data_IF_884703003814
#
_entry.id   IF_884703003814
#
_cell.length_a   1.000
_cell.length_b   1.000
_cell.length_c   1.000
_cell.angle_alpha   90.00
_cell.angle_beta   90.00
_cell.angle_gamma   90.00
#
_symmetry.space_group_name_H-M   'P 1'
#
loop_
_entity.id
_entity.type
_entity.pdbx_description
1 polymer ?
#
# COMPACT_ATOMS: atom_id res chain seq x y z
N UNK A 1 -38.81 -44.72 -32.46
CA UNK A 1 -38.95 -43.82 -33.84
C UNK A 1 -37.74 -43.72 -34.46
N UNK A 2 -37.03 -43.41 -35.18
CA UNK A 2 -36.11 -43.42 -36.29
C UNK A 2 -35.86 -41.23 -35.77
N UNK A 3 -34.96 -40.78 -35.76
CA UNK A 3 -34.39 -39.13 -36.15
C UNK A 3 -34.99 -39.08 -36.94
N UNK A 4 -34.64 -39.28 -38.39
CA UNK A 4 -34.73 -38.97 -39.95
C UNK A 4 -36.15 -39.07 -39.60
N UNK A 5 -37.61 -39.74 -39.51
CA UNK A 5 -38.66 -40.17 -39.64
C UNK A 5 -39.09 -39.10 -39.20
N UNK A 6 -38.87 -38.81 -37.58
CA UNK A 6 -39.59 -37.76 -36.83
C UNK A 6 -38.86 -36.20 -37.65
N UNK A 7 -37.76 -35.32 -38.07
CA UNK A 7 -37.37 -34.64 -38.68
C UNK A 7 -37.99 -34.22 -39.54
N UNK A 8 -37.99 -34.89 -40.62
CA UNK A 8 -39.17 -35.07 -41.64
C UNK A 8 -40.46 -35.13 -41.47
N UNK A 9 -41.19 -35.26 -40.24
CA UNK A 9 -42.32 -34.89 -40.00
C UNK A 9 -42.94 -33.26 -39.69
N UNK A 10 -41.30 -33.07 -38.99
CA UNK A 10 -41.69 -31.82 -38.24
C UNK A 10 -42.16 -30.32 -38.70
N UNK A 11 -41.58 -30.74 -40.26
CA UNK A 11 -42.28 -29.73 -41.38
C UNK A 11 -43.26 -30.11 -42.00
N UNK A 12 -43.57 -30.80 -41.80
CA UNK A 12 -44.94 -31.67 -42.91
C UNK A 12 -45.89 -31.88 -42.34
N UNK A 13 -46.20 -32.00 -41.12
CA UNK A 13 -47.22 -32.15 -39.56
C UNK A 13 -47.54 -30.98 -39.00
N UNK A 14 -48.61 -31.40 -38.20
CA UNK A 14 -49.09 -30.07 -37.45
C UNK A 14 -48.18 -30.26 -36.22
N UNK A 15 -48.07 -29.08 -35.41
CA UNK A 15 -47.08 -28.84 -34.43
C UNK A 15 -47.80 -30.15 -33.51
N UNK A 16 -49.24 -30.03 -33.36
CA UNK A 16 -49.82 -31.16 -32.19
C UNK A 16 -49.06 -32.17 -32.45
N UNK A 17 -49.31 -32.43 -33.39
CA UNK A 17 -49.11 -34.25 -33.80
C UNK A 17 -47.59 -34.43 -33.96
N UNK A 18 -46.68 -33.55 -34.44
CA UNK A 18 -45.46 -33.72 -33.77
C UNK A 18 -44.93 -33.89 -32.56
N UNK A 19 -45.67 -32.43 -31.21
CA UNK A 19 -45.47 -33.16 -30.12
C UNK A 19 -45.70 -34.21 -29.59
N UNK A 20 -46.79 -34.99 -30.20
CA UNK A 20 -47.60 -36.08 -29.43
C UNK A 20 -46.14 -37.89 -30.21
N UNK A 21 -45.52 -37.63 -30.95
CA UNK A 21 -44.20 -38.61 -31.24
C UNK A 21 -43.26 -38.25 -30.50
N UNK A 22 -42.64 -37.12 -29.66
CA UNK A 22 -41.64 -37.13 -29.09
C UNK A 22 -41.60 -38.05 -28.19
N UNK A 23 -42.42 -38.29 -27.06
CA UNK A 23 -41.99 -39.47 -26.00
C UNK A 23 -41.53 -40.93 -26.66
N UNK A 24 -41.92 -41.07 -28.24
CA UNK A 24 -41.21 -42.17 -29.09
C UNK A 24 -39.92 -42.63 -29.39
N UNK A 25 -39.39 -40.86 -29.33
CA UNK A 25 -38.66 -40.86 -29.63
C UNK A 25 -36.96 -41.88 -28.85
N UNK A 26 -36.17 -42.86 -29.72
CA UNK A 26 -35.12 -43.33 -28.75
C UNK A 26 -33.65 -42.74 -29.42
N UNK A 27 -33.58 -42.36 -30.77
CA UNK A 27 -32.16 -41.66 -31.62
C UNK A 27 -32.51 -40.14 -31.47
N UNK A 28 -31.50 -39.09 -31.32
CA UNK A 28 -31.75 -38.25 -32.21
C UNK A 28 -30.78 -37.91 -33.36
N UNK A 29 -30.76 -36.38 -33.99
CA UNK A 29 -30.11 -36.23 -35.32
C UNK A 29 -29.06 -35.25 -34.33
N UNK A 30 -28.34 -34.48 -35.34
CA UNK A 30 -27.35 -33.10 -34.93
C UNK A 30 -28.30 -32.16 -33.88
N UNK A 31 -27.44 -31.61 -32.96
CA UNK A 31 -27.90 -30.51 -32.15
C UNK A 31 -28.85 -29.53 -33.52
N UNK A 32 -27.89 -28.98 -34.32
CA UNK A 32 -28.34 -28.07 -35.09
C UNK A 32 -29.71 -28.46 -35.56
N UNK A 33 -30.19 -30.03 -36.26
CA UNK A 33 -31.63 -30.86 -36.57
C UNK A 33 -32.13 -30.43 -35.61
N UNK A 34 -32.01 -31.04 -34.42
CA UNK A 34 -32.69 -30.52 -32.83
C UNK A 34 -33.39 -29.35 -33.02
N UNK A 35 -32.28 -28.32 -33.05
CA UNK A 35 -32.11 -26.95 -32.88
C UNK A 35 -33.78 -26.46 -33.48
N UNK A 36 -33.67 -26.63 -34.52
CA UNK A 36 -34.33 -26.65 -35.82
C UNK A 36 -35.58 -26.60 -35.60
N UNK A 37 -36.15 -28.06 -35.42
CA UNK A 37 -37.31 -28.31 -35.08
C UNK A 37 -37.62 -28.11 -33.51
N UNK A 38 -36.76 -27.60 -32.46
CA UNK A 38 -37.45 -27.05 -30.97
C UNK A 38 -38.07 -25.47 -31.62
N UNK A 39 -37.37 -25.20 -32.98
CA UNK A 39 -37.70 -23.46 -33.02
C UNK A 39 -38.96 -23.76 -34.10
N UNK A 40 -39.34 -24.40 -34.63
CA UNK A 40 -41.03 -25.11 -35.22
C UNK A 40 -41.76 -25.11 -34.42
N UNK A 41 -41.75 -26.02 -33.34
CA UNK A 41 -42.48 -26.72 -32.13
C UNK A 41 -42.87 -25.26 -31.52
N UNK A 42 -41.54 -24.54 -31.17
CA UNK A 42 -41.52 -23.57 -30.17
C UNK A 42 -42.78 -22.10 -30.41
N UNK A 43 -42.97 -22.09 -31.63
CA UNK A 43 -43.50 -20.98 -32.51
C UNK A 43 -45.24 -21.56 -32.31
N UNK A 44 -45.94 -22.54 -31.71
CA UNK A 44 -46.53 -22.91 -31.25
C UNK A 44 -47.15 -23.51 -29.93
N UNK A 45 -46.32 -24.65 -29.52
CA UNK A 45 -46.44 -24.85 -28.43
C UNK A 45 -44.83 -25.24 -27.75
N UNK A 46 -45.00 -24.32 -26.51
CA UNK A 46 -43.63 -24.10 -25.92
C UNK A 46 -43.64 -25.09 -25.13
N UNK A 47 -44.57 -26.17 -24.43
CA UNK A 47 -44.38 -27.55 -23.64
C UNK A 47 -43.83 -28.51 -24.75
N UNK A 48 -43.72 -28.80 -25.81
CA UNK A 48 -43.83 -29.55 -26.76
C UNK A 48 -42.51 -28.91 -26.93
N UNK A 49 -41.57 -28.05 -27.16
CA UNK A 49 -40.73 -27.63 -27.43
C UNK A 49 -39.50 -28.00 -25.86
N UNK A 50 -40.08 -27.63 -24.75
CA UNK A 50 -39.23 -28.09 -23.65
C UNK A 50 -39.05 -29.42 -23.83
N UNK A 51 -40.24 -30.27 -24.20
CA UNK A 51 -40.37 -31.59 -24.05
C UNK A 51 -39.15 -32.39 -24.50
N UNK A 52 -39.14 -31.76 -25.60
CA UNK A 52 -37.98 -31.87 -26.88
C UNK A 52 -36.85 -32.00 -26.55
N UNK A 53 -36.70 -30.57 -26.29
CA UNK A 53 -35.08 -29.93 -25.97
C UNK A 53 -34.66 -30.93 -24.35
N UNK A 54 -35.51 -31.05 -23.10
CA UNK A 54 -34.87 -31.58 -22.08
C UNK A 54 -34.61 -33.34 -22.14
N UNK A 55 -35.78 -34.37 -23.17
CA UNK A 55 -35.22 -35.07 -23.68
C UNK A 55 -33.87 -35.46 -24.57
N UNK A 56 -33.77 -34.56 -25.36
CA UNK A 56 -32.02 -34.26 -26.01
C UNK A 56 -31.12 -33.91 -24.85
N UNK A 57 -31.03 -33.09 -24.06
CA UNK A 57 -30.44 -32.97 -22.71
C UNK A 57 -30.01 -34.07 -21.96
N UNK A 58 -31.38 -35.37 -21.61
CA UNK A 58 -31.42 -36.31 -21.05
C UNK A 58 -30.52 -37.56 -21.25
N UNK A 59 -30.47 -37.21 -23.05
CA UNK A 59 -29.43 -38.17 -24.04
C UNK A 59 -27.78 -37.42 -23.86
N UNK A 60 -27.93 -36.32 -23.00
CA UNK A 60 -26.36 -36.42 -23.04
C UNK A 60 -26.26 -34.85 -24.56
N UNK A 61 -26.89 -34.67 -24.86
CA UNK A 61 -27.17 -33.85 -26.33
C UNK A 61 -26.64 -32.13 -25.44
N UNK A 62 -25.51 -31.64 -26.23
CA UNK A 62 -25.06 -30.26 -25.70
C UNK A 62 -25.50 -29.75 -27.14
N UNK A 63 -25.75 -28.01 -26.88
CA UNK A 63 -25.72 -27.59 -27.74
C UNK A 63 -24.84 -26.04 -28.05
N UNK A 64 -24.57 -25.37 -28.58
CA UNK A 64 -23.28 -24.52 -28.99
C UNK A 64 -23.82 -23.19 -28.92
N UNK A 65 -23.21 -21.98 -29.14
CA UNK A 65 -23.83 -20.65 -29.17
C UNK A 65 -24.90 -20.09 -30.45
N UNK A 66 -24.49 -20.57 -31.50
CA UNK A 66 -25.51 -20.74 -32.20
C UNK A 66 -27.29 -21.05 -32.08
N UNK A 67 -26.57 -22.73 -32.11
CA UNK A 67 -27.29 -23.47 -32.09
C UNK A 67 -28.55 -23.28 -30.47
N UNK A 68 -28.08 -22.39 -29.13
CA UNK A 68 -29.04 -21.71 -28.34
C UNK A 68 -29.49 -20.96 -28.94
N UNK A 69 -29.03 -19.97 -29.74
CA UNK A 69 -29.30 -18.63 -30.62
C UNK A 69 -30.74 -19.09 -31.02
N UNK A 70 -30.84 -19.81 -31.68
CA UNK A 70 -32.08 -20.55 -32.95
C UNK A 70 -32.96 -20.87 -31.98
N UNK A 71 -32.92 -21.97 -30.76
CA UNK A 71 -34.18 -21.75 -29.47
C UNK A 71 -34.38 -20.82 -28.78
N UNK A 72 -33.52 -19.31 -28.68
CA UNK A 72 -33.95 -18.71 -28.00
C UNK A 72 -35.11 -17.99 -27.74
N UNK A 73 -35.91 -17.75 -27.15
CA UNK A 73 -37.61 -17.80 -26.64
C UNK A 73 -38.18 -18.09 -27.42
N UNK A 74 -37.87 -19.91 -28.13
CA UNK A 74 -38.95 -21.01 -28.57
C UNK A 74 -38.87 -22.01 -27.25
N UNK A 75 -38.11 -21.91 -26.11
CA UNK A 75 -38.50 -22.42 -24.99
C UNK A 75 -38.41 -21.17 -23.76
N UNK A 76 -38.87 -22.32 -22.69
CA UNK A 76 -39.08 -21.15 -21.77
C UNK A 76 -37.87 -21.07 -21.01
N UNK A 77 -37.40 -19.96 -20.12
CA UNK A 77 -36.45 -19.59 -19.65
C UNK A 77 -35.39 -20.84 -19.04
N UNK A 78 -36.37 -21.52 -17.71
CA UNK A 78 -36.08 -22.39 -16.76
C UNK A 78 -35.22 -23.75 -17.77
N UNK A 79 -36.04 -23.68 -18.79
CA UNK A 79 -35.21 -25.03 -19.71
C UNK A 79 -34.00 -24.89 -21.13
N UNK A 80 -34.18 -23.16 -21.57
CA UNK A 80 -33.03 -22.67 -21.99
C UNK A 80 -31.68 -22.75 -20.91
N UNK A 81 -31.82 -22.35 -19.76
CA UNK A 81 -31.02 -22.29 -18.37
C UNK A 81 -30.13 -23.81 -18.68
N UNK A 82 -31.22 -24.22 -18.36
CA UNK A 82 -30.52 -26.27 -18.14
C UNK A 82 -29.51 -26.45 -19.49
N UNK A 83 -30.19 -26.24 -20.84
CA UNK A 83 -29.62 -26.70 -21.98
C UNK A 83 -28.01 -25.76 -21.80
N UNK A 84 -28.03 -24.22 -21.90
CA UNK A 84 -26.46 -23.59 -21.50
C UNK A 84 -25.73 -23.64 -20.85
N UNK A 85 -26.47 -24.28 -19.40
CA UNK A 85 -25.54 -24.73 -18.22
C UNK A 85 -24.94 -26.02 -18.72
N UNK A 86 -25.72 -27.27 -18.83
CA UNK A 86 -25.43 -28.45 -19.78
C UNK A 86 -24.01 -28.01 -20.67
N UNK A 87 -23.99 -27.19 -21.65
CA UNK A 87 -23.59 -27.05 -22.42
C UNK A 87 -22.13 -26.89 -22.10
N UNK A 88 -22.48 -25.81 -21.51
CA UNK A 88 -20.93 -24.48 -20.82
C UNK A 88 -19.43 -25.22 -21.06
N UNK A 89 -19.29 -26.42 -20.43
CA UNK A 89 -17.90 -27.25 -20.32
C UNK A 89 -17.83 -27.35 -21.77
N UNK A 90 -18.08 -27.22 -22.82
CA UNK A 90 -17.60 -26.51 -24.82
C UNK A 90 -17.75 -25.57 -25.00
N UNK A 91 -18.31 -24.57 -24.73
CA UNK A 91 -17.76 -23.24 -24.86
C UNK A 91 -16.83 -22.99 -25.55
N UNK A 92 -16.22 -21.88 -26.42
CA UNK A 92 -15.06 -21.12 -26.77
C UNK A 92 -15.46 -19.68 -26.69
N UNK A 93 -14.25 -18.85 -26.59
CA UNK A 93 -14.35 -17.46 -26.33
C UNK A 93 -15.19 -16.76 -27.97
N UNK A 94 -15.29 -17.54 -29.32
CA UNK A 94 -16.65 -17.35 -29.56
C UNK A 94 -18.42 -17.13 -29.45
N UNK A 95 -18.29 -18.22 -28.80
CA UNK A 95 -19.38 -18.95 -28.22
C UNK A 95 -19.55 -17.48 -27.05
N UNK A 96 -18.81 -17.28 -26.21
CA UNK A 96 -19.46 -16.24 -25.29
C UNK A 96 -19.93 -15.01 -25.89
N UNK A 97 -18.85 -14.29 -26.86
CA UNK A 97 -19.32 -13.48 -28.19
C UNK A 97 -20.46 -13.47 -28.38
N UNK A 98 -21.03 -14.42 -28.96
CA UNK A 98 -22.36 -14.90 -29.77
C UNK A 98 -23.48 -14.46 -28.62
N UNK A 99 -23.71 -15.64 -27.29
CA UNK A 99 -24.36 -15.65 -26.20
C UNK A 99 -24.25 -14.37 -25.62
N UNK A 100 -23.71 -13.36 -25.63
CA UNK A 100 -23.46 -12.75 -25.19
C UNK A 100 -24.59 -11.35 -25.24
N UNK A 101 -25.39 -10.92 -26.82
CA UNK A 101 -26.40 -10.51 -27.23
C UNK A 101 -27.76 -11.14 -26.60
N UNK A 102 -27.76 -12.38 -25.93
CA UNK A 102 -28.91 -13.46 -25.76
C UNK A 102 -29.13 -13.50 -24.20
N UNK A 103 -27.99 -13.72 -23.61
CA UNK A 103 -28.46 -13.90 -22.45
C UNK A 103 -27.73 -12.99 -21.27
N UNK A 104 -28.07 -12.83 -20.05
CA UNK A 104 -27.91 -11.54 -18.67
C UNK A 104 -25.99 -11.61 -18.91
N UNK A 105 -25.62 -10.95 -18.97
CA UNK A 105 -24.36 -10.24 -18.91
C UNK A 105 -23.53 -10.62 -17.41
N UNK A 106 -24.19 -10.92 -15.93
CA UNK A 106 -23.92 -11.59 -15.26
C UNK A 106 -23.91 -13.18 -15.26
N UNK A 107 -24.67 -13.84 -16.65
CA UNK A 107 -24.18 -15.08 -16.92
C UNK A 107 -23.21 -15.37 -17.39
N UNK A 108 -22.97 -14.50 -18.39
CA UNK A 108 -21.76 -14.55 -19.44
C UNK A 108 -20.41 -14.67 -18.51
N UNK A 109 -20.55 -13.35 -17.20
CA UNK A 109 -19.27 -13.30 -16.89
C UNK A 109 -19.10 -14.49 -15.62
N UNK A 110 -20.18 -15.17 -15.13
CA UNK A 110 -19.97 -16.28 -14.09
C UNK A 110 -19.39 -17.78 -15.52
N UNK A 111 -20.12 -17.71 -16.89
CA UNK A 111 -19.64 -18.98 -17.28
C UNK A 111 -17.93 -18.53 -17.96
N UNK A 112 -17.76 -17.41 -18.26
CA UNK A 112 -16.54 -17.26 -18.93
C UNK A 112 -15.20 -17.29 -17.40
N UNK A 113 -15.33 -16.84 -16.55
CA UNK A 113 -14.87 -17.30 -15.22
C UNK A 113 -14.57 -18.67 -14.59
N UNK A 114 -15.60 -19.33 -14.95
CA UNK A 114 -15.74 -20.72 -14.49
C UNK A 114 -14.97 -21.29 -15.36
N UNK A 115 -15.29 -20.94 -16.77
CA UNK A 115 -14.36 -22.10 -17.52
C UNK A 115 -13.27 -21.66 -18.22
N UNK A 116 -12.61 -20.12 -17.82
CA UNK A 116 -11.57 -19.77 -18.33
C UNK A 116 -11.48 -19.11 -19.75
N UNK A 117 -12.51 -18.44 -20.10
CA UNK A 117 -12.92 -18.12 -21.59
C UNK A 117 -12.55 -16.51 -21.21
N UNK A 118 -12.21 -15.89 -22.33
CA UNK A 118 -12.64 -14.32 -22.37
C UNK A 118 -13.90 -13.99 -22.66
N UNK A 119 -14.25 -12.60 -21.93
CA UNK A 119 -15.24 -11.76 -22.32
C UNK A 119 -15.13 -10.94 -23.52
N UNK A 120 -16.69 -11.12 -24.17
CA UNK A 120 -16.78 -9.65 -25.10
C UNK A 120 -16.26 -8.59 -24.34
N UNK A 121 -14.80 -7.75 -25.62
CA UNK A 121 -14.91 -6.89 -25.43
C UNK A 121 -15.40 -5.88 -25.59
N UNK A 122 -16.93 -5.19 -25.51
CA UNK A 122 -17.38 -4.07 -25.20
C UNK A 122 -17.92 -4.65 -23.41
N UNK A 123 -17.43 -5.44 -22.61
CA UNK A 123 -18.12 -5.54 -21.35
C UNK A 123 -16.44 -6.06 -20.70
N UNK A 124 -15.45 -6.15 -21.38
CA UNK A 124 -14.39 -6.79 -20.80
C UNK A 124 -13.94 -5.94 -19.30
N UNK A 125 -13.95 -4.66 -19.91
CA UNK A 125 -12.78 -3.06 -18.99
C UNK A 125 -13.90 -3.23 -17.67
N UNK A 126 -15.15 -3.23 -17.62
CA UNK A 126 -16.09 -3.54 -16.55
C UNK A 126 -16.31 -4.30 -15.66
N UNK A 127 -15.27 -5.46 -16.32
CA UNK A 127 -15.95 -6.72 -15.21
C UNK A 127 -14.02 -7.10 -14.93
N UNK A 128 -13.30 -5.98 -15.36
CA UNK A 128 -11.16 -6.75 -14.91
C UNK A 128 -11.38 -7.20 -13.93
N UNK A 129 -11.84 -6.42 -12.65
CA UNK A 129 -11.68 -6.68 -11.40
C UNK A 129 -12.27 -8.22 -10.48
N UNK A 130 -13.11 -8.48 -11.32
CA UNK A 130 -13.82 -9.82 -11.17
C UNK A 130 -12.74 -11.10 -12.14
N UNK A 131 -12.79 -10.59 -13.06
CA UNK A 131 -11.88 -11.63 -14.02
C UNK A 131 -10.35 -11.82 -14.38
N UNK A 132 -9.57 -10.85 -14.05
CA UNK A 132 -8.29 -10.90 -13.98
C UNK A 132 -7.81 -11.29 -12.39
N UNK A 133 -7.05 -12.26 -12.31
CA UNK A 133 -6.23 -12.77 -10.90
C UNK A 133 -5.61 -11.39 -10.12
N UNK A 134 -5.89 -11.56 -9.06
CA UNK A 134 -4.91 -10.13 -8.33
C UNK A 134 -2.92 -10.70 -8.82
N UNK A 135 -2.69 -12.25 -8.87
CA UNK A 135 -1.25 -12.00 -9.43
C UNK A 135 -1.00 -12.51 -10.99
N UNK A 136 -1.52 -11.67 -11.87
CA UNK A 136 -1.67 -11.37 -13.40
C UNK A 136 -0.61 -10.43 -13.40
N UNK A 137 0.51 -10.48 -14.13
CA UNK A 137 1.88 -9.59 -14.17
C UNK A 137 0.90 -8.58 -15.28
N UNK A 138 1.09 -7.49 -15.12
CA UNK A 138 0.31 -6.01 -15.45
C UNK A 138 1.53 -4.81 -15.91
N UNK A 139 1.49 -3.99 -17.15
CA UNK A 139 2.32 -3.48 -17.99
C UNK A 139 1.97 -1.96 -17.56
N UNK A 140 3.26 -1.32 -16.74
CA UNK A 140 3.18 0.19 -16.41
C UNK A 140 1.24 0.63 -16.90
N UNK A 141 1.10 0.56 -18.27
CA UNK A 141 0.50 1.69 -19.07
C UNK A 141 -1.01 1.06 -18.78
N UNK A 142 -1.28 -0.53 -18.74
CA UNK A 142 -2.54 -0.88 -18.21
C UNK A 142 -2.82 -0.77 -16.72
N UNK A 143 -2.04 -0.47 -16.12
CA UNK A 143 -1.94 -0.03 -14.52
C UNK A 143 -2.50 0.90 -14.43
N UNK A 144 -2.06 1.96 -15.08
CA UNK A 144 -1.96 3.64 -14.83
C UNK A 144 -3.16 4.22 -15.19
N UNK A 145 -3.61 3.55 -16.84
CA UNK A 145 -5.05 3.92 -17.78
C UNK A 145 -6.15 2.90 -16.54
N UNK A 146 -5.93 1.99 -16.30
CA UNK A 146 -6.97 1.28 -15.96
C UNK A 146 -7.51 1.74 -13.93
N UNK A 147 -5.87 2.09 -13.24
CA UNK A 147 -6.32 2.51 -11.81
C UNK A 147 -7.08 3.72 -11.76
N UNK A 148 -7.73 4.55 -12.39
CA UNK A 148 -8.27 5.66 -12.12
C UNK A 148 -10.01 5.08 -12.50
N UNK A 149 -10.44 3.87 -13.24
CA UNK A 149 -11.90 2.99 -13.05
C UNK A 149 -11.65 2.08 -12.25
N UNK A 150 -10.34 1.63 -11.58
CA UNK A 150 -11.36 0.46 -11.03
C UNK A 150 -10.72 0.96 -9.27
N UNK A 151 -11.57 0.21 -8.46
CA UNK A 151 -11.69 0.40 -7.12
C UNK A 151 -10.00 0.59 -6.44
N UNK A 152 -10.27 1.46 -5.31
CA UNK A 152 -8.91 1.58 -4.81
C UNK A 152 -7.95 0.29 -4.25
N UNK A 153 -9.15 -1.09 -3.81
CA UNK A 153 -8.75 -2.02 -3.20
C UNK A 153 -7.41 -2.48 -4.27
N UNK A 154 -8.37 -2.44 -5.43
CA UNK A 154 -7.64 -3.50 -7.03
C UNK A 154 -6.74 -2.51 -7.32
N UNK A 155 -6.60 -1.48 -7.40
CA UNK A 155 -5.66 -1.17 -8.18
C UNK A 155 -4.31 -1.11 -7.01
N UNK A 156 -4.36 -1.15 -5.43
CA UNK A 156 -3.87 -1.44 -4.72
C UNK A 156 -3.37 -2.99 -5.09
N UNK A 157 -3.86 -4.01 -5.50
CA UNK A 157 -2.97 -5.66 -5.81
C UNK A 157 -2.66 -5.31 -7.07
N UNK A 158 -2.99 -4.87 -7.94
CA UNK A 158 -2.67 -4.83 -8.77
C UNK A 158 -0.80 -4.03 -9.16
N UNK A 159 -1.07 -3.22 -8.12
CA UNK A 159 0.10 -2.42 -8.41
C UNK A 159 1.74 -3.29 -7.78
N UNK A 160 1.25 -4.40 -7.24
CA UNK A 160 2.33 -5.52 -6.80
C UNK A 160 2.71 -6.59 -7.74
N UNK A 161 1.81 -6.09 -8.65
CA UNK A 161 2.40 -6.92 -9.96
C UNK A 161 2.71 -6.35 -11.02
N UNK A 162 3.12 -4.96 -10.84
CA UNK A 162 3.67 -4.78 -11.96
C UNK A 162 5.13 -5.39 -12.93
N UNK A 163 5.26 -5.23 -14.34
CA UNK A 163 6.43 -5.77 -14.55
C UNK A 163 7.61 -4.67 -15.08
N UNK A 164 7.04 -3.43 -14.99
CA UNK A 164 7.68 -2.63 -15.54
C UNK A 164 6.99 -0.87 -15.06
N UNK A 165 7.41 0.40 -14.83
CA UNK A 165 7.22 1.66 -14.00
C UNK A 165 7.23 2.58 -15.51
N UNK A 166 6.70 3.28 -14.97
CA UNK A 166 6.78 4.67 -15.52
C UNK A 166 7.62 5.70 -15.25
N UNK A 167 7.69 7.11 -15.51
CA UNK A 167 8.37 8.01 -15.42
C UNK A 167 8.15 8.84 -13.82
N UNK A 168 8.84 9.59 -13.13
CA UNK A 168 8.56 10.14 -11.80
C UNK A 168 7.37 10.37 -11.80
N UNK A 169 6.85 11.81 -12.67
CA UNK A 169 5.57 12.07 -12.55
C UNK A 169 4.13 11.35 -12.39
N UNK A 170 4.45 10.19 -13.16
CA UNK A 170 3.31 8.57 -12.90
C UNK A 170 3.78 8.33 -11.48
N UNK A 171 4.55 8.14 -11.37
CA UNK A 171 4.91 7.66 -9.85
C UNK A 171 4.31 7.89 -8.55
N UNK A 172 4.71 9.69 -8.76
CA UNK A 172 4.22 10.56 -7.50
C UNK A 172 2.26 10.61 -7.84
N UNK A 173 2.08 10.68 -9.00
CA UNK A 173 0.76 10.35 -9.42
C UNK A 173 -0.13 9.21 -8.45
N UNK A 174 0.33 8.23 -8.84
CA UNK A 174 -0.12 7.05 -8.22
C UNK A 174 0.02 6.73 -6.29
N UNK A 175 1.31 7.89 -6.08
CA UNK A 175 1.44 7.70 -4.43
C UNK A 175 0.41 8.49 -3.94
N UNK A 176 0.25 9.88 -4.56
CA UNK A 176 -1.13 10.48 -4.13
C UNK A 176 -2.16 10.12 -4.30
N UNK A 177 -2.78 9.10 -4.80
CA UNK A 177 -4.01 8.21 -5.55
C UNK A 177 -4.06 7.29 -4.49
N UNK A 178 -3.25 6.42 -4.53
CA UNK A 178 -3.41 5.12 -3.92
C UNK A 178 -2.71 5.18 -2.18
N UNK A 179 -1.77 5.71 -2.29
CA UNK A 179 -1.03 5.65 -0.56
C UNK A 179 -1.05 6.56 0.09
N UNK A 180 -1.73 7.55 -0.04
CA UNK A 180 -1.98 8.64 1.21
C UNK A 180 -2.38 7.88 2.27
N UNK A 181 -1.45 8.65 3.01
CA UNK A 181 -1.82 7.99 4.46
C UNK A 181 -1.34 6.20 4.88
N UNK A 182 -0.71 5.56 3.73
CA UNK A 182 -0.52 4.26 4.08
C UNK A 182 1.17 3.96 3.23
N UNK A 183 1.74 4.33 4.63
CA UNK A 183 3.48 4.47 4.20
C UNK A 183 4.10 3.07 3.93
N UNK A 184 3.36 1.99 4.89
CA UNK A 184 3.89 1.00 4.14
C UNK A 184 3.39 0.28 2.88
N UNK A 185 2.30 0.71 2.20
CA UNK A 185 2.05 0.37 0.68
C UNK A 185 3.33 1.31 -0.56
N UNK A 186 3.50 2.83 0.05
CA UNK A 186 4.04 3.16 -0.65
C UNK A 186 5.81 3.58 -0.56
N UNK A 187 6.73 2.58 0.42
CA UNK A 187 7.01 1.94 0.98
C UNK A 187 7.55 0.87 -0.15
N UNK A 188 6.81 -0.07 -0.45
CA UNK A 188 7.06 -1.07 -0.79
C UNK A 188 6.97 -0.67 -2.57
N UNK A 189 6.01 0.34 -2.92
CA UNK A 189 5.55 0.80 -4.41
C UNK A 189 7.24 1.85 -4.98
N UNK A 190 7.44 2.37 -3.94
CA UNK A 190 9.10 3.51 -4.58
C UNK A 190 10.08 2.59 -4.48
N UNK A 191 10.28 1.63 -3.36
CA UNK A 191 11.35 0.72 -3.57
C UNK A 191 10.95 -0.43 -4.64
N UNK A 192 9.96 -0.87 -4.98
CA UNK A 192 10.03 -1.72 -6.34
C UNK A 192 9.95 -0.91 -7.92
N UNK A 193 9.97 0.55 -7.60
CA UNK A 193 9.91 1.50 -8.63
C UNK A 193 11.35 1.51 -8.90
N UNK A 194 12.42 1.93 -8.05
CA UNK A 194 13.64 2.19 -8.14
C UNK A 194 14.30 0.89 -8.09
N UNK A 195 13.86 -0.11 -7.95
CA UNK A 195 14.47 -1.70 -8.59
C UNK A 195 14.24 -1.61 -9.90
N UNK A 196 13.05 -1.28 -10.39
CA UNK A 196 13.32 -1.67 -11.57
C UNK A 196 13.95 -0.10 -12.64
N UNK A 197 14.17 0.48 -11.82
CA UNK A 197 15.45 1.81 -12.64
C UNK A 197 14.49 3.29 -12.60
N UNK A 198 13.81 2.92 -11.82
CA UNK A 198 12.83 4.48 -12.10
C UNK A 198 14.02 5.38 -10.94
N UNK A 199 14.47 6.39 -11.25
CA UNK A 199 15.33 7.50 -10.45
C UNK A 199 14.40 9.05 -10.52
N UNK A 200 14.82 9.84 -9.33
CA UNK A 200 14.11 11.07 -9.18
C UNK A 200 15.02 12.29 -9.37
N UNK A 201 14.32 13.36 -9.59
CA UNK A 201 14.72 14.50 -9.62
C UNK A 201 14.93 14.84 -8.30
N UNK A 202 15.11 16.07 -7.61
CA UNK A 202 15.13 16.46 -6.15
C UNK A 202 14.08 16.94 -5.61
N UNK A 203 13.15 17.84 -6.30
CA UNK A 203 11.88 18.08 -6.65
C UNK A 203 11.10 16.62 -5.85
N UNK A 204 11.10 16.27 -6.84
CA UNK A 204 10.48 14.74 -6.54
C UNK A 204 10.64 13.89 -5.49
N UNK A 205 11.74 13.98 -5.17
CA UNK A 205 12.57 13.12 -3.88
C UNK A 205 11.66 13.90 -2.80
N UNK A 206 12.07 14.87 -2.82
CA UNK A 206 11.14 16.10 -1.68
C UNK A 206 9.20 15.61 -1.52
N UNK A 207 9.02 15.36 -2.34
CA UNK A 207 7.49 15.15 -2.43
C UNK A 207 7.16 13.41 -2.06
N UNK A 208 8.21 12.40 -2.47
CA UNK A 208 8.32 11.92 -2.52
C UNK A 208 8.62 10.64 -0.77
N UNK A 209 9.30 12.15 -0.23
CA UNK A 209 9.44 12.70 1.54
C UNK A 209 8.01 12.65 2.39
N UNK A 210 6.84 12.55 2.14
CA UNK A 210 6.01 13.35 2.70
C UNK A 210 5.06 11.54 2.59
N UNK A 211 5.54 10.68 1.49
CA UNK A 211 4.58 8.95 1.00
C UNK A 211 5.53 7.82 2.59
N UNK A 212 6.65 7.87 2.03
CA UNK A 212 7.91 6.88 2.71
C UNK A 212 8.45 6.93 3.71
N UNK A 213 8.63 6.09 4.54
CA UNK A 213 9.63 6.13 5.31
C UNK A 213 11.05 6.59 5.24
N UNK A 214 11.80 7.80 6.15
CA UNK A 214 13.03 8.25 6.25
C UNK A 214 14.22 7.38 5.48
N UNK A 215 14.15 5.54 5.95
CA UNK A 215 14.48 4.50 5.02
C UNK A 215 14.70 4.49 3.87
N UNK A 216 13.18 4.31 3.04
CA UNK A 216 12.88 4.22 1.99
C UNK A 216 13.39 5.78 0.68
N UNK A 217 13.11 6.60 1.32
CA UNK A 217 13.97 7.83 0.90
C UNK A 217 15.10 7.71 0.91
N UNK A 218 15.69 7.54 1.51
CA UNK A 218 17.20 7.30 1.68
C UNK A 218 17.37 6.37 0.70
N UNK A 219 16.91 4.80 0.13
CA UNK A 219 16.78 4.50 -0.60
C UNK A 219 17.11 5.06 -1.85
N UNK A 220 15.93 5.81 -2.46
CA UNK A 220 15.60 6.09 -3.50
C UNK A 220 16.51 7.39 -3.48
N UNK A 221 16.90 8.80 -2.89
CA UNK A 221 17.83 9.52 -2.77
C UNK A 221 18.90 8.77 -3.55
N UNK A 222 19.69 7.65 -2.36
CA UNK A 222 20.98 7.42 -3.26
C UNK A 222 21.13 6.64 -4.64
N UNK A 223 19.83 6.55 -5.10
CA UNK A 223 19.22 5.63 -6.87
C UNK A 223 19.95 6.46 -7.31
N UNK A 224 19.21 7.83 -7.00
CA UNK A 224 18.88 9.20 -7.85
C UNK A 224 20.38 9.98 -7.87
N UNK A 225 20.56 10.48 -6.79
CA UNK A 225 21.74 11.15 -6.70
C UNK A 225 22.97 11.46 -7.61
N UNK A 226 23.48 10.51 -8.12
CA UNK A 226 24.36 10.09 -9.48
C UNK A 226 24.03 11.22 -10.44
N UNK A 227 23.18 12.10 -10.80
CA UNK A 227 22.50 13.33 -11.97
C UNK A 227 22.03 14.32 -10.74
N UNK A 228 22.72 14.48 -9.81
CA UNK A 228 21.78 15.79 -8.99
C UNK A 228 22.40 16.73 -9.67
N UNK A 229 21.94 17.93 -9.63
CA UNK A 229 22.59 19.15 -9.79
C UNK A 229 22.37 19.92 -8.08
N UNK A 230 23.01 20.99 -8.35
CA UNK A 230 23.03 21.81 -6.67
C UNK A 230 21.54 21.67 -6.26
N UNK A 231 20.76 22.20 -7.46
CA UNK A 231 19.25 22.42 -7.52
C UNK A 231 18.08 21.20 -6.65
N UNK A 232 18.65 20.19 -7.17
CA UNK A 232 18.31 19.18 -6.91
C UNK A 232 18.61 19.23 -5.34
N UNK A 233 20.35 19.00 -4.83
CA UNK A 233 20.37 19.14 -3.04
C UNK A 233 19.56 20.40 -2.54
N UNK A 234 19.51 21.70 -2.95
CA UNK A 234 18.74 22.53 -2.19
C UNK A 234 17.14 21.70 -2.49
N UNK A 235 16.60 21.07 -2.99
CA UNK A 235 15.00 20.35 -3.37
C UNK A 235 15.14 19.66 -2.23
N UNK A 236 15.80 18.67 -1.46
CA UNK A 236 15.92 17.49 -0.96
C UNK A 236 16.81 18.23 1.02
N UNK A 237 17.09 19.18 1.02
CA UNK A 237 18.06 19.75 2.05
C UNK A 237 17.15 19.81 3.46
N UNK A 238 15.73 20.32 3.20
CA UNK A 238 14.55 20.09 4.15
C UNK A 238 14.68 18.75 4.73
N UNK A 239 14.87 17.13 3.67
CA UNK A 239 14.29 16.05 3.96
C UNK A 239 15.34 15.42 4.83
N UNK A 240 16.67 15.94 4.91
CA UNK A 240 18.16 15.59 5.60
C UNK A 240 18.18 16.29 6.92
N UNK A 241 19.29 15.44 7.76
CA UNK A 241 19.91 16.40 8.28
C UNK A 241 21.62 17.12 7.77
N UNK A 242 22.05 18.03 8.54
CA UNK A 242 23.18 19.05 8.00
C UNK A 242 23.79 18.12 7.25
N UNK A 243 24.46 16.78 8.52
CA UNK A 243 25.58 16.04 7.99
C UNK A 243 25.70 15.25 6.76
N UNK A 244 24.16 14.71 6.78
CA UNK A 244 23.52 14.38 5.45
C UNK A 244 23.75 15.23 4.16
N UNK A 245 23.54 16.28 4.13
CA UNK A 245 23.42 17.27 3.14
C UNK A 245 24.94 17.09 2.85
N UNK A 246 25.85 17.71 3.55
CA UNK A 246 27.21 17.82 3.68
C UNK A 246 28.05 17.02 2.99
N UNK A 247 27.67 15.99 3.38
CA UNK A 247 28.35 14.26 2.94
C UNK A 247 27.92 14.27 1.45
N UNK A 248 26.46 14.40 0.80
CA UNK A 248 26.04 14.19 -0.28
C UNK A 248 26.71 15.17 -1.21
N UNK A 249 26.54 16.52 -0.64
CA UNK A 249 27.21 17.29 -1.61
C UNK A 249 28.86 16.97 -1.89
N UNK A 250 29.29 16.64 -1.09
CA UNK A 250 30.66 16.30 -1.02
C UNK A 250 31.22 14.91 -1.87
N UNK A 251 30.42 14.38 -1.97
CA UNK A 251 30.45 13.08 -2.90
C UNK A 251 30.48 13.07 -4.07
N UNK A 252 28.99 14.29 -4.57
CA UNK A 252 28.79 14.47 -5.51
C UNK A 252 29.30 15.81 -6.14
N UNK A 253 30.34 16.46 -5.58
CA UNK A 253 30.83 17.96 -5.99
C UNK A 253 30.04 18.78 -6.23
N UNK A 254 29.12 19.00 -5.27
CA UNK A 254 27.89 19.86 -5.73
C UNK A 254 28.15 21.14 -4.59
N UNK A 255 27.53 21.97 -4.93
CA UNK A 255 27.79 23.42 -3.73
C UNK A 255 26.97 22.81 -2.75
N UNK A 256 26.85 23.75 -1.48
CA UNK A 256 26.26 23.29 -0.45
C UNK A 256 24.60 24.79 -0.54
N UNK A 257 23.68 24.17 -0.15
CA UNK A 257 22.66 25.39 -0.48
C UNK A 257 22.76 26.19 0.64
N UNK A 258 22.17 27.53 -0.17
CA UNK A 258 22.13 28.55 0.69
C UNK A 258 21.95 28.28 2.01
N UNK A 259 22.66 29.18 3.38
CA UNK A 259 22.46 28.43 4.89
C UNK A 259 23.56 27.89 4.92
N UNK A 260 23.64 26.68 4.56
CA UNK A 260 24.89 25.36 5.41
C UNK A 260 26.38 26.43 4.82
N UNK A 261 26.67 27.04 5.97
CA UNK A 261 28.01 27.44 6.13
C UNK A 261 28.60 25.79 6.92
N UNK A 262 29.66 25.62 6.10
CA UNK A 262 31.05 24.76 6.40
C UNK A 262 31.37 25.12 7.56
N UNK A 263 30.75 25.37 8.73
CA UNK A 263 32.22 25.32 10.10
C UNK A 263 33.39 24.80 9.88
N UNK A 264 34.12 26.33 9.70
CA UNK A 264 35.28 25.50 9.15
C UNK A 264 35.73 25.00 11.10
N UNK A 265 35.84 23.48 11.55
CA UNK A 265 36.37 23.45 12.34
C UNK A 265 37.22 23.51 13.38
N UNK A 266 37.69 25.12 12.81
CA UNK A 266 38.37 25.95 13.58
C UNK A 266 38.05 26.92 14.12
N UNK A 267 36.87 27.36 13.85
CA UNK A 267 36.04 28.83 14.25
C UNK A 267 34.63 28.11 15.07
N UNK A 268 35.18 28.83 16.63
CA UNK A 268 33.67 28.76 17.20
C UNK A 268 33.44 27.79 18.49
N UNK A 269 34.20 26.96 18.92
CA UNK A 269 34.64 26.39 20.07
C UNK A 269 35.82 27.25 20.36
N UNK A 270 36.30 28.20 21.06
CA UNK A 270 37.18 28.50 22.09
C UNK A 270 37.99 27.50 23.10
N UNK A 271 38.92 27.14 22.32
CA UNK A 271 40.33 26.20 22.24
C UNK A 271 39.88 25.96 23.85
N UNK A 272 39.32 25.04 24.39
CA UNK A 272 38.65 24.75 25.91
C UNK A 272 40.22 24.45 26.26
N UNK A 273 40.47 25.74 26.59
CA UNK A 273 42.37 25.95 27.50
C UNK A 273 42.78 25.88 28.51
N UNK A 274 41.68 25.54 30.00
CA UNK A 274 41.74 25.42 31.05
C UNK A 274 40.99 24.41 31.77
N UNK A 275 41.33 23.88 32.38
CA UNK A 275 40.57 22.62 33.46
C UNK A 275 39.12 23.84 34.14
N UNK A 276 38.72 24.80 34.26
CA UNK A 276 37.91 25.51 34.57
C UNK A 276 37.13 25.92 33.70
N UNK A 277 36.96 26.48 32.54
CA UNK A 277 36.44 26.01 31.54
C UNK A 277 35.94 24.90 31.46
N UNK A 278 36.60 23.45 30.77
CA UNK A 278 35.88 22.43 30.86
C UNK A 278 34.81 22.36 31.73
N UNK A 279 35.14 22.28 33.23
CA UNK A 279 34.39 22.06 34.65
C UNK A 279 33.47 23.31 34.37
N UNK A 280 33.08 24.12 33.63
CA UNK A 280 32.17 24.74 33.31
C UNK A 280 30.89 24.10 32.19
N UNK A 281 31.45 23.84 31.27
CA UNK A 281 31.23 23.10 30.02
C UNK A 281 30.30 21.62 30.75
N UNK A 282 30.89 21.43 31.29
CA UNK A 282 30.40 19.94 31.63
C UNK A 282 29.88 20.14 32.97
N UNK A 283 29.20 20.95 33.92
CA UNK A 283 28.39 21.27 34.24
C UNK A 283 27.02 21.85 33.49
N UNK A 284 27.33 22.64 32.57
CA UNK A 284 25.94 22.80 31.51
C UNK A 284 25.48 21.86 30.84
N UNK A 285 26.34 20.94 30.57
CA UNK A 285 25.92 19.32 29.75
C UNK A 285 25.10 18.58 31.17
N UNK A 286 25.41 18.53 32.08
CA UNK A 286 24.40 17.94 33.44
C UNK A 286 23.28 19.00 33.42
N UNK A 287 22.99 19.88 33.49
CA UNK A 287 21.91 20.65 33.47
C UNK A 287 21.05 20.19 32.20
N UNK A 288 21.81 20.21 30.85
CA UNK A 288 20.59 20.37 30.00
C UNK A 288 20.38 18.54 29.99
N UNK A 289 21.01 17.66 30.40
CA UNK A 289 20.61 16.18 30.78
C UNK A 289 19.63 16.24 31.45
N UNK A 290 19.39 17.33 32.96
CA UNK A 290 18.44 17.22 34.26
C UNK A 290 17.31 17.46 33.49
N UNK A 291 17.50 18.43 32.63
CA UNK A 291 16.05 19.28 32.42
C UNK A 291 15.52 18.47 31.04
N UNK A 292 16.22 17.73 30.19
CA UNK A 292 15.88 16.44 29.03
C UNK A 292 15.35 15.02 29.87
N UNK A 293 15.62 14.59 31.21
CA UNK A 293 15.36 13.84 31.97
C UNK A 293 13.86 13.88 32.80
N UNK A 294 13.75 15.54 33.22
CA UNK A 294 12.20 16.21 33.42
C UNK A 294 11.69 16.10 32.41
N UNK A 295 11.76 16.13 31.45
CA UNK A 295 10.72 16.40 30.19
C UNK A 295 10.60 14.97 30.03
N UNK A 296 11.24 14.24 30.05
CA UNK A 296 10.91 13.11 29.55
C UNK A 296 10.15 12.35 30.61
N UNK A 297 10.39 12.10 32.19
CA UNK A 297 9.63 11.53 32.99
C UNK A 297 7.96 12.29 32.99
N UNK A 298 7.78 13.44 32.87
CA UNK A 298 6.73 14.72 32.87
C UNK A 298 5.84 14.00 31.40
N UNK A 299 6.57 13.97 30.20
CA UNK A 299 5.80 13.20 29.18
C UNK A 299 5.59 11.72 29.35
N UNK A 300 6.80 11.35 30.09
CA UNK A 300 6.71 9.19 30.34
C UNK A 300 4.64 9.57 31.58
N UNK A 301 4.62 10.45 32.52
CA UNK A 301 3.85 10.52 33.51
C UNK A 301 2.32 10.49 32.18
N UNK A 302 2.46 11.66 31.83
CA UNK A 302 1.88 12.19 30.98
C UNK A 302 0.77 10.96 30.30
N UNK A 303 1.39 9.91 29.40
CA UNK A 303 1.61 8.70 28.36
C UNK A 303 0.71 7.62 29.34
N UNK A 304 1.69 7.66 30.28
CA UNK A 304 1.06 6.72 31.25
C UNK A 304 -0.28 6.71 32.04
N UNK A 305 -0.40 8.19 32.53
CA UNK A 305 -1.83 8.72 32.55
C UNK A 305 -3.13 8.61 31.81
N UNK A 306 -2.84 8.68 30.40
CA UNK A 306 -3.82 8.71 29.40
C UNK A 306 -3.80 7.37 29.25
N UNK A 307 -2.90 6.30 29.38
CA UNK A 307 -2.55 4.93 29.37
C UNK A 307 -3.86 4.02 30.31
N UNK A 308 -3.76 4.32 31.37
CA UNK A 308 -4.50 3.92 32.69
C UNK A 308 -6.11 4.44 32.48
N UNK A 309 -6.58 5.33 31.77
CA UNK A 309 -7.89 5.34 31.82
C UNK A 309 -8.45 4.03 30.90
N UNK A 310 -8.41 2.76 31.58
CA UNK A 310 -8.54 1.59 29.81
C UNK A 310 -9.93 1.96 29.42
N UNK A 311 -9.94 0.85 28.76
CA UNK A 311 -11.20 1.27 27.00
C UNK A 311 -12.64 0.45 27.67
N UNK A 312 -12.19 0.12 29.20
CA UNK A 312 -13.73 -0.30 30.08
C UNK A 312 -14.27 0.70 30.61
N UNK A 313 -13.78 2.05 30.74
CA UNK A 313 -14.33 2.73 31.88
C UNK A 313 -15.16 3.96 30.41
N UNK A 314 -14.39 3.84 29.35
CA UNK A 314 -15.31 4.85 28.16
C UNK A 314 -16.24 4.31 27.86
N UNK A 315 -16.50 2.41 27.74
CA UNK A 315 -18.01 2.45 27.28
C UNK A 315 -19.50 2.34 28.18
N UNK A 316 -18.56 2.79 29.39
CA UNK A 316 -19.94 3.05 30.89
C UNK A 316 -20.44 4.30 31.10
N UNK A 317 -19.69 5.59 30.63
CA UNK A 317 -20.44 6.75 30.95
C UNK A 317 -19.87 7.70 30.11
N UNK A 318 -20.85 8.24 28.86
CA UNK A 318 -21.05 9.71 29.01
C UNK A 318 -19.71 10.79 28.66
N UNK A 319 -19.56 10.78 27.30
CA UNK A 319 -19.81 12.37 26.65
C UNK A 319 -18.78 13.67 27.06
N UNK A 320 -17.57 13.27 27.95
CA UNK A 320 -17.03 14.25 28.71
C UNK A 320 -15.58 14.00 28.51
N UNK A 321 -15.22 13.09 27.75
CA UNK A 321 -13.72 12.44 27.47
C UNK A 321 -12.67 12.98 26.61
N UNK A 322 -13.24 13.82 25.81
CA UNK A 322 -12.55 14.84 24.19
C UNK A 322 -11.60 15.42 25.15
N UNK A 323 -11.56 16.64 25.73
CA UNK A 323 -11.48 17.77 26.49
C UNK A 323 -9.96 17.23 27.08
N UNK A 324 -9.92 16.06 28.22
CA UNK A 324 -8.94 15.34 29.45
C UNK A 324 -8.04 14.67 28.20
N UNK A 325 -7.90 14.55 26.90
CA UNK A 325 -7.50 13.64 26.19
C UNK A 325 -6.38 14.27 25.99
N UNK A 326 -6.86 15.31 24.99
CA UNK A 326 -6.40 16.50 24.00
C UNK A 326 -5.56 17.34 24.86
N UNK A 327 -6.18 18.01 26.20
CA UNK A 327 -4.79 18.72 27.07
C UNK A 327 -3.97 17.73 27.69
N UNK A 328 -4.48 16.02 27.88
CA UNK A 328 -2.61 15.22 28.60
C UNK A 328 -1.82 14.59 27.33
N UNK A 329 -2.32 14.90 25.95
CA UNK A 329 -1.65 14.63 24.61
C UNK A 329 -0.85 15.88 24.11
N UNK A 330 -1.25 17.18 24.64
CA UNK A 330 -0.89 18.15 24.14
C UNK A 330 0.41 18.90 25.16
N UNK A 331 0.05 18.40 26.33
CA UNK A 331 0.82 18.45 27.74
C UNK A 331 2.42 17.39 27.72
N UNK A 332 1.75 16.46 26.76
CA UNK A 332 2.68 15.09 26.50
C UNK A 332 3.55 15.54 25.14
N UNK A 333 3.27 16.04 24.09
CA UNK A 333 3.53 17.22 23.03
C UNK A 333 4.61 17.81 23.72
N UNK A 334 4.22 18.98 24.38
CA UNK A 334 4.81 19.95 24.67
C UNK A 334 6.48 19.67 25.58
N UNK A 335 5.85 18.44 26.63
CA UNK A 335 7.14 17.97 27.14
C UNK A 335 7.90 17.21 26.35
N UNK A 336 7.80 16.61 25.28
CA UNK A 336 8.76 15.93 24.04
C UNK A 336 9.44 17.22 23.72
N UNK A 337 8.99 18.17 23.12
CA UNK A 337 9.70 18.91 22.55
C UNK A 337 10.86 19.62 23.43
N UNK A 338 9.86 19.70 24.36
CA UNK A 338 11.68 20.26 25.08
C UNK A 338 12.20 19.52 25.51
N UNK A 339 12.22 18.06 25.91
CA UNK A 339 13.35 17.24 25.67
C UNK A 339 14.13 16.84 24.59
N UNK A 340 13.62 17.07 23.08
CA UNK A 340 14.34 17.11 21.63
C UNK A 340 14.99 18.37 21.94
N UNK A 341 14.70 19.47 22.04
CA UNK A 341 16.09 20.39 22.54
C UNK A 341 16.49 20.66 23.51
N UNK A 342 16.45 19.63 24.68
CA UNK A 342 17.44 20.12 25.68
C UNK A 342 18.64 18.74 25.27
N UNK A 343 18.49 18.07 24.37
CA UNK A 343 19.16 16.76 24.13
C UNK A 343 19.57 17.25 22.99
N UNK A 344 19.34 18.07 21.88
CA UNK A 344 20.25 19.00 20.99
C UNK A 344 20.75 19.53 21.17
N UNK A 345 20.99 20.45 22.15
CA UNK A 345 21.54 21.57 22.95
C UNK A 345 22.88 20.19 23.65
N UNK A 346 22.65 19.21 24.35
CA UNK A 346 23.30 18.61 24.75
C UNK A 346 24.64 17.67 23.61
N UNK A 347 24.18 17.25 23.01
CA UNK A 347 24.76 16.33 21.80
C UNK A 347 25.82 17.97 21.46
N UNK A 348 25.71 18.81 21.30
CA UNK A 348 26.35 20.16 20.78
C UNK A 348 27.26 19.90 21.56
N UNK A 349 27.13 20.09 22.75
CA UNK A 349 28.31 19.86 23.97
C UNK A 349 29.24 18.94 24.23
N UNK A 350 28.31 18.06 24.18
CA UNK A 350 29.04 16.41 23.77
C UNK A 350 30.16 16.64 22.83
N UNK A 351 29.86 16.75 21.96
CA UNK A 351 30.43 16.91 20.46
C UNK A 351 31.88 17.58 20.90
N UNK A 352 31.74 19.27 21.69
CA UNK A 352 32.69 20.03 22.01
C UNK A 352 33.50 18.97 22.96
N UNK A 353 33.06 18.86 24.04
CA UNK A 353 33.90 18.14 25.05
C UNK A 353 35.03 16.92 24.41
N UNK A 354 34.23 16.02 23.54
CA UNK A 354 34.86 14.79 22.81
C UNK A 354 35.98 15.28 21.85
N UNK A 355 36.56 16.84 21.92
CA UNK A 355 37.55 17.33 21.60
C UNK A 355 38.52 18.20 22.27
N UNK A 356 38.55 17.81 23.42
CA UNK A 356 39.31 18.42 24.56
C UNK A 356 40.61 17.10 24.74
N UNK A 357 41.67 18.24 24.73
CA UNK A 357 42.69 17.07 25.06
C UNK A 357 43.03 16.75 26.25
N UNK A 358 42.27 17.80 27.53
CA UNK A 358 42.36 17.21 28.85
C UNK A 358 41.74 15.75 29.06
N UNK A 359 40.58 15.13 28.36
CA UNK A 359 40.02 14.50 28.29
C UNK A 359 40.41 13.50 27.65
N UNK A 360 41.30 12.31 27.64
CA UNK A 360 40.89 10.66 27.10
C UNK A 360 39.81 10.14 26.59
N UNK A 361 38.94 10.97 26.20
CA UNK A 361 37.83 9.95 25.91
C UNK A 361 37.77 9.50 24.65
N UNK A 362 37.37 7.76 24.81
CA UNK A 362 36.76 6.79 23.61
C UNK A 362 35.76 7.61 23.00
N UNK A 363 36.26 8.17 21.48
CA UNK A 363 35.01 8.89 20.96
C UNK A 363 33.72 7.88 20.62
N UNK A 364 34.24 6.62 20.49
CA UNK A 364 33.40 5.29 20.36
C UNK A 364 31.99 5.09 20.94
N UNK A 365 32.23 6.13 22.54
CA UNK A 365 31.42 5.79 23.77
C UNK A 365 30.19 7.32 23.94
N UNK A 366 30.23 8.20 23.23
CA UNK A 366 29.78 8.69 22.96
C UNK A 366 28.81 8.95 21.45
N UNK A 367 29.42 8.47 20.43
CA UNK A 367 29.00 7.70 19.61
C UNK A 367 27.08 7.71 19.92
N UNK A 368 27.36 6.59 20.23
CA UNK A 368 25.78 5.85 20.72
C UNK A 368 24.95 7.05 20.95
N UNK A 369 25.34 8.13 21.34
CA UNK A 369 24.22 9.35 21.76
C UNK A 369 24.17 9.91 20.83
N UNK A 370 24.90 10.60 20.08
CA UNK A 370 24.71 11.21 18.89
C UNK A 370 23.57 10.62 17.88
N UNK A 371 23.51 8.87 17.42
CA UNK A 371 23.09 8.40 16.96
C UNK A 371 21.09 8.45 17.39
N UNK A 372 20.68 9.16 18.51
CA UNK A 372 19.78 9.10 18.96
C UNK A 372 19.07 10.28 18.20
N UNK A 373 19.26 10.74 17.92
CA UNK A 373 18.23 11.77 16.52
C UNK A 373 17.69 11.04 15.31
N UNK A 374 18.13 9.96 14.88
CA UNK A 374 17.97 9.70 13.86
C UNK A 374 17.04 8.22 13.90
N UNK A 375 16.33 8.16 14.27
CA UNK A 375 14.99 7.38 14.20
C UNK A 375 13.59 8.21 14.99
N UNK A 376 12.76 8.26 14.18
CA UNK A 376 11.37 8.53 13.58
C UNK A 376 11.41 9.70 14.83
N UNK A 377 11.16 10.85 14.13
CA UNK A 377 10.77 11.93 15.00
C UNK A 377 9.31 11.70 15.99
N UNK A 378 9.52 12.01 17.41
CA UNK A 378 8.45 11.88 18.02
C UNK A 378 6.36 12.45 17.69
N UNK A 379 7.29 13.54 16.84
CA UNK A 379 5.78 14.04 15.78
C UNK A 379 5.24 12.77 15.44
N UNK A 380 6.06 12.43 14.60
CA UNK A 380 4.83 11.11 13.79
C UNK A 380 4.65 10.15 14.80
N UNK A 381 4.66 9.53 16.01
CA UNK A 381 4.58 8.70 16.75
C UNK A 381 2.68 9.41 17.56
N UNK A 382 2.83 10.45 17.66
CA UNK A 382 1.51 11.65 18.52
C UNK A 382 0.77 10.99 17.17
N UNK A 383 0.66 12.21 16.20
CA UNK A 383 -0.04 11.40 14.95
C UNK A 383 -0.59 10.04 14.50
N UNK A 384 -0.13 9.03 14.98
CA UNK A 384 -0.71 7.85 14.80
C UNK A 384 -1.04 7.14 16.01
N UNK A 385 -1.30 8.27 17.24
CA UNK A 385 -1.75 7.17 18.25
C UNK A 385 -1.23 5.90 19.05
N UNK A 386 0.07 5.88 18.51
CA UNK A 386 0.94 4.18 19.10
C UNK A 386 1.31 4.08 20.52
N UNK A 387 0.67 5.03 21.30
CA UNK A 387 1.10 5.18 23.02
C UNK A 387 1.71 4.07 23.34
N UNK A 388 2.13 2.81 23.19
CA UNK A 388 2.61 1.35 23.38
C UNK A 388 4.10 1.51 22.88
N UNK A 389 4.00 2.17 21.78
CA UNK A 389 5.59 2.37 21.19
C UNK A 389 6.49 3.67 21.55
N UNK A 390 5.79 4.92 21.85
CA UNK A 390 5.42 6.11 22.52
C UNK A 390 6.61 5.98 23.81
N UNK A 391 5.89 5.23 24.95
CA UNK A 391 6.17 4.55 26.59
C UNK A 391 7.62 3.64 25.89
N UNK A 392 7.64 3.09 24.92
CA UNK A 392 8.95 2.27 24.81
C UNK A 392 10.40 3.61 24.47
N UNK A 393 10.20 4.18 23.91
CA UNK A 393 11.11 5.16 22.93
C UNK A 393 11.79 5.96 24.19
N UNK A 394 10.62 6.86 25.05
CA UNK A 394 10.25 7.19 26.42
C UNK A 394 12.01 7.02 27.07
N UNK A 395 11.28 5.66 27.50
CA UNK A 395 12.15 4.44 28.46
C UNK A 395 13.28 4.06 27.92
N UNK A 396 13.67 4.37 26.63
CA UNK A 396 14.99 4.00 26.34
C UNK A 396 16.05 5.46 26.14
N UNK A 397 15.40 6.18 25.73
CA UNK A 397 15.62 7.63 25.75
C UNK A 397 16.28 8.17 27.02
N UNK A 398 15.30 8.50 28.02
CA UNK A 398 15.28 8.31 29.51
C UNK A 398 16.77 7.74 30.15
N UNK A 399 16.72 6.42 29.38
CA UNK A 399 18.07 5.48 30.31
C UNK A 399 19.17 6.12 29.81
N UNK A 400 19.44 6.08 28.38
CA UNK A 400 20.41 6.79 27.73
C UNK A 400 21.14 8.08 27.64
N UNK A 401 20.04 9.19 28.51
CA UNK A 401 20.64 10.06 29.50
C UNK A 401 20.61 10.03 30.21
N UNK A 402 20.02 8.98 31.35
CA UNK A 402 20.50 8.76 32.45
C UNK A 402 22.43 8.06 32.83
N UNK A 403 22.47 7.31 31.57
CA UNK A 403 24.09 6.98 31.70
C UNK A 403 25.17 8.15 31.24
N UNK A 404 24.24 9.25 30.07
CA UNK A 404 25.20 10.28 29.65
C UNK A 404 25.65 11.40 30.90
N UNK A 405 24.52 11.35 32.04
CA UNK A 405 24.96 12.45 32.59
C UNK A 405 25.75 11.78 33.92
N UNK A 406 25.57 10.42 34.18
CA UNK A 406 26.24 9.49 34.88
C UNK A 406 27.98 9.28 34.68
N UNK A 407 28.25 9.58 33.50
CA UNK A 407 29.55 9.85 32.82
C UNK A 407 30.25 11.17 32.88
N UNK A 408 29.24 12.00 32.58
CA UNK A 408 29.56 13.25 33.00
C UNK A 408 30.02 13.43 34.37
N UNK A 409 29.00 13.79 35.64
CA UNK A 409 29.54 13.56 36.94
C UNK A 409 30.67 13.61 36.90
N UNK A 410 31.00 11.77 36.40
CA UNK A 410 32.35 10.74 37.15
C UNK A 410 33.22 11.30 35.90
N UNK A 411 33.31 12.29 35.00
CA UNK A 411 34.37 13.12 34.55
C UNK A 411 34.77 14.21 35.42
N UNK A 412 33.67 15.29 35.84
CA UNK A 412 33.19 16.42 36.78
C UNK A 412 33.89 16.19 37.87
N UNK A 413 33.88 14.81 38.66
CA UNK A 413 34.31 14.62 40.13
C UNK A 413 36.15 14.34 39.59
N UNK A 414 36.22 13.95 38.42
CA UNK A 414 37.92 13.73 38.52
C UNK A 414 38.80 14.90 38.07
N UNK A 415 37.81 15.81 37.18
CA UNK A 415 38.62 17.25 37.42
C UNK A 415 38.65 17.99 38.35
N UNK A 416 37.37 17.73 39.31
CA UNK A 416 37.86 18.79 40.56
C UNK A 416 38.68 17.96 41.57
N UNK A 417 39.25 16.72 41.29
CA UNK A 417 40.44 16.16 41.95
C UNK A 417 41.68 16.50 41.53
N UNK A 418 41.74 16.96 40.60
CA UNK A 418 43.20 16.64 39.19
C UNK A 418 43.14 18.66 39.44
N UNK A 419 42.48 19.46 40.15
CA UNK A 419 43.05 20.53 40.65
C UNK A 419 43.25 20.41 42.11
#
# INVERSE_FOLDING_TARGET
MKWSEFYEKADNCEVSTVVKMIPSLEEFGSPKEIADVILIIGSEDKKGANSLLNKALDKGIKFNADELSDIFGSCDRENFDKALYSSADRFTDEDIENLYYIIEEDVVVKLAKKYGLKLPDDIASEYEEKMVSDTTPVSWEQFYDGMFEWNEEYSKRRSRVLTDYGNEEDIITVLYQLFDGDINGADNFIKEAVNHGVTFSGNNLSEISYFCSGSIFRYALNKSSKRFTDKDLEDVSDDLNDDEVIKLAEELHLNLPEGYEIYDENDDIDEINNIAELQAVILDAIELADEALKALNDAGAAVNEGSRTSLFDILSKSFYSSATKNLALEEADFQIQTAEESISQLNGILKGISKCRYIKMNSEKLASLLDMYTNDSFINMITHMKIGKMGKNINKTTKDVIDTRHKLEKIYKKLCKAV
#
